data_IF_785511322296
#
_entry.id   IF_785511322296
#
_cell.length_a   1.000
_cell.length_b   1.000
_cell.length_c   1.000
_cell.angle_alpha   90.00
_cell.angle_beta   90.00
_cell.angle_gamma   90.00
#
_symmetry.space_group_name_H-M   'P 1'
#
loop_
_entity.id
_entity.type
_entity.pdbx_description
1 polymer ?
#
# COMPACT_ATOMS: atom_id res chain seq x y z
N UNK A 1 25.31 14.79 6.54
CA UNK A 1 25.46 13.75 7.20
C UNK A 1 24.95 13.00 5.99
N UNK A 2 25.15 11.57 6.37
CA UNK A 2 25.50 10.93 4.54
C UNK A 2 24.39 10.60 4.27
N UNK A 3 23.62 10.74 2.83
CA UNK A 3 22.53 10.43 1.75
C UNK A 3 22.24 9.08 2.18
N UNK A 4 22.64 8.18 2.86
CA UNK A 4 22.89 6.63 2.90
C UNK A 4 21.86 6.39 4.30
N UNK A 5 22.73 7.71 5.29
CA UNK A 5 21.74 7.48 6.84
C UNK A 5 19.95 7.81 6.50
N UNK A 6 19.94 8.77 5.64
CA UNK A 6 18.51 9.44 5.45
C UNK A 6 17.92 8.15 4.62
N UNK A 7 18.35 7.82 3.70
CA UNK A 7 17.60 6.66 2.80
C UNK A 7 17.61 5.72 3.82
N UNK A 8 18.23 5.07 4.60
CA UNK A 8 17.86 3.42 5.88
C UNK A 8 16.75 3.78 5.98
N UNK A 9 16.73 5.25 6.88
CA UNK A 9 15.90 5.84 7.71
C UNK A 9 14.61 5.76 7.22
N UNK A 10 14.08 6.47 6.40
CA UNK A 10 13.07 6.41 5.48
C UNK A 10 12.75 4.97 4.86
N UNK A 11 13.45 3.92 4.71
CA UNK A 11 13.29 2.15 4.44
C UNK A 11 12.39 2.10 6.02
N UNK A 12 12.91 1.90 7.01
CA UNK A 12 12.72 1.17 8.00
C UNK A 12 11.57 2.10 8.59
N UNK A 13 11.34 3.53 8.20
CA UNK A 13 9.89 4.43 8.87
C UNK A 13 8.60 3.99 7.70
N UNK A 14 9.14 3.45 6.97
CA UNK A 14 8.12 2.98 5.80
C UNK A 14 7.89 2.29 6.25
N UNK A 15 8.32 0.88 6.64
CA UNK A 15 8.03 -0.52 6.76
C UNK A 15 7.21 -0.99 8.11
N UNK A 16 7.94 -0.51 9.15
CA UNK A 16 7.57 -0.28 10.24
C UNK A 16 6.68 0.75 11.03
N UNK A 17 7.03 2.23 10.89
CA UNK A 17 6.78 2.70 11.81
C UNK A 17 5.40 3.67 11.02
N UNK A 18 5.67 4.01 9.99
CA UNK A 18 4.76 4.40 9.16
C UNK A 18 3.70 3.39 8.10
N UNK A 19 3.71 2.39 8.39
CA UNK A 19 2.69 1.23 7.54
C UNK A 19 1.88 2.07 7.23
N UNK A 20 1.17 1.63 6.03
CA UNK A 20 0.35 2.32 5.27
C UNK A 20 -1.07 1.42 5.78
N UNK A 21 -1.24 0.27 6.61
CA UNK A 21 -1.99 -0.07 6.90
C UNK A 21 -2.49 0.28 7.97
N UNK A 22 -1.49 -0.21 9.41
CA UNK A 22 -1.89 0.01 11.02
C UNK A 22 -1.45 1.55 10.99
N UNK A 23 -0.99 2.19 10.59
CA UNK A 23 -0.54 3.79 11.33
C UNK A 23 -1.66 4.55 10.36
N UNK A 24 -1.59 4.60 9.25
CA UNK A 24 -2.36 5.65 8.26
C UNK A 24 -3.57 5.27 8.05
N UNK A 25 -4.25 4.07 8.29
CA UNK A 25 -5.17 3.42 7.89
C UNK A 25 -5.85 3.59 6.06
N UNK A 26 -4.88 2.94 5.30
CA UNK A 26 -5.10 3.48 4.19
C UNK A 26 -4.72 2.41 3.41
N UNK A 27 -5.11 1.90 2.82
CA UNK A 27 -5.68 0.59 1.56
C UNK A 27 -6.16 -0.58 2.93
N UNK A 28 -6.71 -0.66 3.13
CA UNK A 28 -8.14 -1.30 4.14
C UNK A 28 -9.28 -2.13 3.04
N UNK A 29 -9.16 -1.38 2.21
CA UNK A 29 -10.30 -2.82 1.03
C UNK A 29 -9.47 -3.92 0.46
N UNK A 30 -8.04 -3.63 -0.35
CA UNK A 30 -7.79 -5.27 -0.17
C UNK A 30 -7.06 -5.56 1.03
N UNK A 31 -6.49 -5.31 2.08
CA UNK A 31 -6.61 -5.76 3.36
C UNK A 31 -7.79 -6.17 3.75
N UNK A 32 -8.78 -6.30 3.55
CA UNK A 32 -9.89 -7.34 4.08
C UNK A 32 -10.39 -7.93 3.20
N UNK A 33 -10.36 -7.75 2.09
CA UNK A 33 -11.10 -8.02 1.28
C UNK A 33 -10.11 -9.40 0.48
N UNK A 34 -8.88 -9.32 0.12
CA UNK A 34 -7.51 -10.36 -0.10
C UNK A 34 -7.12 -11.15 0.57
N UNK A 35 -7.42 -10.89 2.64
CA UNK A 35 -6.42 -11.82 3.33
C UNK A 35 -6.73 -13.03 3.73
N UNK A 36 -7.96 -13.53 2.84
CA UNK A 36 -8.52 -14.92 2.91
C UNK A 36 -7.46 -16.02 3.00
N UNK A 37 -6.60 -16.04 2.23
CA UNK A 37 -5.71 -16.90 2.04
C UNK A 37 -3.95 -16.54 1.79
N UNK A 38 -3.01 -17.03 2.17
CA UNK A 38 -1.58 -16.09 1.95
C UNK A 38 -1.31 -15.98 0.59
N UNK A 39 -1.51 -16.71 -0.34
CA UNK A 39 -1.30 -16.98 -1.31
C UNK A 39 -1.60 -15.38 -2.71
N UNK A 40 -2.92 -15.43 -1.85
CA UNK A 40 -3.81 -14.19 -2.88
C UNK A 40 -3.22 -13.15 -2.31
N UNK A 41 -2.83 -13.23 -0.22
CA UNK A 41 -2.54 -11.80 0.08
C UNK A 41 -1.19 -11.23 -0.51
N UNK A 42 0.01 -12.13 -0.47
CA UNK A 42 1.37 -12.27 -1.14
C UNK A 42 1.07 -11.52 -2.03
N UNK A 43 0.90 -12.35 -3.38
CA UNK A 43 -0.08 -11.66 -4.98
C UNK A 43 -0.04 -10.88 -4.87
N UNK A 44 -1.61 -9.94 -4.13
CA UNK A 44 -1.94 -8.70 -4.08
C UNK A 44 -0.65 -7.45 -3.47
N UNK A 45 -0.10 -8.11 -2.31
CA UNK A 45 0.80 -7.04 -2.34
C UNK A 45 1.76 -6.95 -3.09
N UNK A 46 2.35 -7.78 -3.51
CA UNK A 46 3.48 -7.78 -4.59
C UNK A 46 3.20 -6.95 -6.09
N UNK A 47 1.70 -6.95 -6.17
CA UNK A 47 0.86 -5.96 -7.31
C UNK A 47 1.02 -4.55 -7.07
N UNK A 48 0.59 -4.29 -5.62
CA UNK A 48 0.47 -3.15 -5.02
C UNK A 48 1.79 -2.44 -4.88
N UNK A 49 2.70 -3.16 -4.27
CA UNK A 49 4.36 -2.80 -4.41
C UNK A 49 4.64 -2.01 -5.59
N UNK A 50 4.66 -3.24 -6.47
CA UNK A 50 4.92 -2.45 -8.13
C UNK A 50 4.20 -0.95 -8.65
N UNK A 51 3.00 -1.33 -7.80
CA UNK A 51 2.22 -0.11 -8.61
C UNK A 51 2.29 1.39 -8.11
N UNK A 52 2.69 1.28 -6.62
CA UNK A 52 3.13 2.43 -5.85
C UNK A 52 4.24 2.69 -5.94
N UNK A 53 5.16 1.70 -6.54
CA UNK A 53 6.66 2.15 -6.89
C UNK A 53 6.81 2.84 -8.29
N UNK A 54 6.09 2.56 -9.68
CA UNK A 54 5.53 3.15 -10.30
C UNK A 54 5.08 4.40 -10.56
N UNK A 55 3.62 4.49 -9.33
CA UNK A 55 2.72 5.90 -9.35
C UNK A 55 3.55 6.95 -8.62
N UNK A 56 4.83 6.50 -7.42
CA UNK A 56 6.05 7.33 -6.76
C UNK A 56 6.75 8.09 -7.96
N UNK A 57 7.26 7.23 -9.10
CA UNK A 57 7.39 7.76 -9.56
C UNK A 57 7.23 8.72 -11.38
N UNK A 58 6.21 8.27 -11.54
CA UNK A 58 5.13 9.18 -12.86
C UNK A 58 4.62 10.54 -11.79
N UNK A 59 4.28 10.18 -10.51
CA UNK A 59 3.53 11.20 -9.89
C UNK A 59 4.55 12.49 -9.76
N UNK A 60 5.91 12.05 -9.14
CA UNK A 60 7.01 12.76 -9.35
C UNK A 60 6.80 13.94 -10.46
N UNK A 61 7.02 13.33 -11.83
CA UNK A 61 7.25 13.99 -12.66
C UNK A 61 6.41 15.11 -13.09
N UNK A 62 4.94 14.59 -12.81
CA UNK A 62 3.98 15.41 -12.69
C UNK A 62 3.53 16.35 -11.65
N UNK A 63 4.12 16.17 -10.87
CA UNK A 63 4.49 16.89 -9.51
C UNK A 63 4.80 18.37 -10.09
N UNK A 64 5.92 18.18 -10.35
CA UNK A 64 7.21 18.91 -11.10
C UNK A 64 6.53 19.66 -12.06
N UNK A 65 6.17 18.84 -13.27
CA UNK A 65 5.14 19.99 -13.83
C UNK A 65 4.26 20.79 -13.36
N UNK A 66 3.12 20.33 -12.34
CA UNK A 66 2.33 21.06 -11.77
C UNK A 66 2.54 22.50 -11.08
N UNK A 67 3.62 22.23 -10.39
CA UNK A 67 4.52 23.17 -9.69
C UNK A 67 4.88 24.81 -10.61
N UNK A 68 5.52 24.19 -11.57
CA UNK A 68 5.83 24.58 -12.68
C UNK A 68 4.51 25.78 -13.33
N UNK A 69 3.72 25.03 -13.70
CA UNK A 69 2.65 25.78 -14.20
C UNK A 69 1.45 26.33 -13.29
N UNK A 70 1.96 26.84 -12.07
CA UNK A 70 0.97 27.32 -10.61
C UNK A 70 -0.19 26.76 -10.92
N UNK A 71 -0.26 25.39 -11.17
CA UNK A 71 -1.51 24.40 -10.59
C UNK A 71 -1.61 23.67 -9.51
N UNK A 72 -0.75 24.08 -8.63
CA UNK A 72 -0.80 23.22 -6.88
C UNK A 72 -2.40 22.94 -6.35
N UNK A 73 -3.08 23.61 -6.77
CA UNK A 73 -4.39 23.15 -6.08
C UNK A 73 -5.42 21.87 -6.76
N UNK A 74 -4.78 21.56 -7.79
CA UNK A 74 -5.14 20.29 -8.69
C UNK A 74 -4.66 19.31 -8.69
N UNK A 75 -3.82 19.48 -7.39
CA UNK A 75 -2.51 18.04 -7.02
C UNK A 75 -3.21 16.70 -7.12
N UNK A 76 -4.13 16.88 -6.11
CA UNK A 76 -4.74 15.84 -5.90
C UNK A 76 -5.75 14.88 -6.98
N UNK A 77 -6.36 16.00 -7.33
CA UNK A 77 -7.09 15.44 -8.88
C UNK A 77 -6.45 14.76 -10.04
N UNK A 78 -5.03 15.90 -10.51
CA UNK A 78 -4.01 15.23 -11.13
C UNK A 78 -3.45 13.86 -10.55
N UNK A 79 -3.38 13.88 -9.81
CA UNK A 79 -2.62 12.40 -9.62
C UNK A 79 -3.28 10.88 -9.66
N UNK A 80 -4.91 11.47 -8.53
CA UNK A 80 -6.07 10.41 -8.87
C UNK A 80 -6.00 10.15 -10.32
N UNK A 81 -5.95 10.88 -11.06
CA UNK A 81 -6.51 10.82 -13.09
C UNK A 81 -5.31 9.77 -13.55
N UNK A 82 -3.59 10.18 -13.38
CA UNK A 82 -2.78 9.55 -13.34
C UNK A 82 -2.61 8.00 -13.03
N UNK A 83 -2.91 7.70 -11.34
CA UNK A 83 -2.99 6.43 -10.76
C UNK A 83 -4.11 5.56 -11.21
N UNK A 84 -4.78 6.22 -11.95
CA UNK A 84 -6.18 5.45 -12.76
C UNK A 84 -6.15 4.77 -14.42
N UNK A 85 -5.43 5.82 -14.79
CA UNK A 85 -4.63 5.44 -16.35
C UNK A 85 -3.34 4.50 -16.27
N UNK A 86 -2.59 4.59 -15.44
CA UNK A 86 -1.52 3.76 -14.69
C UNK A 86 -1.99 2.61 -14.86
N UNK A 87 -2.81 2.14 -13.78
CA UNK A 87 -2.95 1.05 -13.30
C UNK A 87 -4.10 0.18 -14.36
N UNK A 88 -4.86 1.52 -15.07
CA UNK A 88 -5.98 0.85 -16.04
C UNK A 88 -4.60 0.21 -17.45
N UNK A 89 -3.56 0.95 -17.56
CA UNK A 89 -2.74 0.68 -19.07
C UNK A 89 -2.06 -0.83 -18.38
N UNK A 90 -1.75 -1.09 -17.25
CA UNK A 90 -0.98 -2.34 -16.38
C UNK A 90 -2.17 -3.43 -16.54
N UNK A 91 -3.15 -2.95 -16.03
CA UNK A 91 -4.28 -3.99 -16.25
C UNK A 91 -4.26 -4.72 -17.79
N UNK A 92 -4.68 -3.51 -18.53
CA UNK A 92 -4.24 -4.35 -19.91
C UNK A 92 -3.73 -4.95 -20.23
N UNK A 93 -2.25 -4.62 -19.87
CA UNK A 93 -1.01 -4.87 -20.22
C UNK A 93 -0.98 -6.83 -18.99
N UNK A 94 -1.04 -6.70 -18.08
CA UNK A 94 -1.11 -8.38 -17.40
C UNK A 94 -2.36 -9.35 -18.16
N UNK A 95 -3.47 -9.00 -18.74
CA UNK A 95 -4.59 -9.45 -18.98
C UNK A 95 -4.12 -10.23 -20.51
N UNK A 96 -2.93 -9.53 -21.47
CA UNK A 96 -2.33 -9.88 -22.26
C UNK A 96 -1.07 -10.52 -22.54
N UNK A 97 -0.20 -10.27 -21.21
CA UNK A 97 0.90 -11.18 -21.25
C UNK A 97 0.76 -12.03 -20.42
N UNK A 98 0.29 -12.21 -18.98
CA UNK A 98 0.35 -13.32 -18.45
C UNK A 98 -1.09 -13.50 -17.59
N UNK A 99 -2.45 -14.35 -18.46
CA UNK A 99 -3.27 -14.48 -18.61
C UNK A 99 -3.57 -15.29 -17.18
N UNK A 100 -3.17 -16.30 -16.35
CA UNK A 100 -2.85 -16.81 -15.65
C UNK A 100 -3.08 -16.09 -14.19
N UNK A 101 -2.13 -14.67 -14.55
CA UNK A 101 -1.93 -14.48 -12.57
C UNK A 101 -3.08 -13.17 -13.23
N UNK A 102 -3.53 -12.68 -14.69
CA UNK A 102 -4.70 -12.26 -14.31
C UNK A 102 -5.86 -12.97 -13.77
N UNK A 103 -6.36 -14.22 -14.03
CA UNK A 103 -7.42 -14.82 -13.51
C UNK A 103 -7.12 -14.69 -11.94
N UNK A 104 -6.21 -15.17 -11.70
CA UNK A 104 -5.75 -15.08 -10.24
C UNK A 104 -6.31 -13.86 -9.41
N UNK A 105 -5.60 -12.89 -9.75
CA UNK A 105 -5.96 -11.24 -9.22
C UNK A 105 -7.05 -10.60 -10.10
N UNK A 106 -7.62 -11.20 -11.20
CA UNK A 106 -9.05 -10.77 -12.04
C UNK A 106 -9.96 -9.96 -11.20
N UNK A 107 -10.52 -10.53 -9.98
CA UNK A 107 -11.69 -9.98 -8.89
C UNK A 107 -11.26 -9.01 -8.27
N UNK A 108 -9.95 -8.54 -7.85
CA UNK A 108 -9.17 -7.94 -7.39
C UNK A 108 -8.42 -6.65 -7.86
N UNK A 109 -8.16 -6.89 -9.18
CA UNK A 109 -7.37 -5.71 -9.90
C UNK A 109 -8.40 -4.15 -9.91
N UNK A 110 -9.82 -3.99 -9.46
CA UNK A 110 -10.45 -2.88 -9.17
C UNK A 110 -10.14 -2.38 -7.53
N UNK A 111 -9.80 -3.26 -7.10
CA UNK A 111 -9.24 -3.06 -5.65
C UNK A 111 -7.84 -2.00 -5.83
N UNK A 112 -7.03 -2.66 -6.99
CA UNK A 112 -5.74 -2.04 -6.81
C UNK A 112 -5.76 -0.72 -7.37
N UNK A 113 -6.55 -0.53 -8.44
CA UNK A 113 -6.83 0.32 -8.93
C UNK A 113 -7.63 2.03 -8.01
N UNK A 114 -8.34 1.30 -7.37
CA UNK A 114 -9.25 2.39 -6.08
C UNK A 114 -8.25 2.29 -4.94
N UNK A 115 -7.18 1.67 -4.39
CA UNK A 115 -6.40 1.87 -3.56
C UNK A 115 -6.39 3.20 -2.81
N UNK A 116 -6.72 3.74 -1.62
CA UNK A 116 -5.84 4.51 -0.80
C UNK A 116 -4.93 4.26 -0.62
N UNK A 117 -3.87 3.54 -0.28
CA UNK A 117 -2.56 3.30 -0.05
C UNK A 117 -1.46 4.04 -1.47
N UNK A 118 -2.06 3.55 -2.52
CA UNK A 118 -1.40 4.25 -3.79
C UNK A 118 -1.31 5.50 -3.86
N UNK A 119 -2.36 6.30 -3.63
CA UNK A 119 -2.33 7.69 -3.79
C UNK A 119 -2.00 8.22 -2.41
N UNK A 120 -2.11 7.62 -1.17
CA UNK A 120 -1.39 7.94 -0.12
C UNK A 120 -0.01 8.29 0.11
N UNK A 121 0.33 7.36 -0.42
CA UNK A 121 2.30 7.80 -0.76
C UNK A 121 2.33 8.34 -1.60
N UNK A 122 1.57 9.27 -2.61
CA UNK A 122 1.99 10.08 -3.38
C UNK A 122 1.91 11.50 -3.36
N UNK A 123 1.04 11.43 -2.04
CA UNK A 123 0.50 13.00 -1.24
C UNK A 123 1.66 12.87 -0.29
N UNK A 124 2.32 11.90 0.23
CA UNK A 124 2.92 11.97 1.19
C UNK A 124 4.22 12.45 1.10
N UNK A 125 4.48 11.73 -0.69
CA UNK A 125 5.89 12.06 -1.19
C UNK A 125 5.88 13.87 -1.44
N UNK A 126 4.60 14.44 -1.78
CA UNK A 126 4.88 15.63 -2.15
C UNK A 126 4.73 16.50 -0.98
N UNK A 127 4.25 15.91 0.58
CA UNK A 127 4.09 16.59 1.55
C UNK A 127 5.39 16.27 2.17
N UNK A 128 6.43 15.21 2.29
CA UNK A 128 7.75 15.49 2.40
C UNK A 128 9.15 16.14 1.32
N UNK A 129 8.81 16.28 0.20
CA UNK A 129 9.29 17.41 -0.64
C UNK A 129 10.47 16.37 -1.43
N UNK A 130 10.25 14.87 -0.99
CA UNK A 130 11.22 13.84 -1.31
C UNK A 130 11.68 14.57 -2.93
N UNK A 131 12.91 13.65 -3.17
CA UNK A 131 13.57 13.79 -4.55
C UNK A 131 13.10 12.68 -4.99
N UNK A 132 13.38 12.78 -6.57
CA UNK A 132 13.11 11.87 -7.47
C UNK A 132 13.49 10.02 -6.60
N UNK A 133 14.51 9.94 -6.42
CA UNK A 133 15.00 9.40 -6.19
C UNK A 133 14.57 8.42 -4.24
N UNK A 134 14.35 9.12 -3.72
CA UNK A 134 14.06 8.99 -2.16
C UNK A 134 12.32 8.61 -2.90
N UNK A 135 11.60 9.26 -3.11
CA UNK A 135 10.15 9.43 -3.83
C UNK A 135 9.77 8.07 -4.24
N UNK A 136 10.91 7.23 -5.36
CA UNK A 136 10.73 5.64 -5.17
C UNK A 136 11.11 4.65 -4.76
N UNK A 137 12.24 4.98 -3.76
CA UNK A 137 12.42 3.91 -2.72
C UNK A 137 11.03 4.48 -1.57
N UNK A 138 11.00 5.20 -1.21
CA UNK A 138 9.19 5.11 -0.32
C UNK A 138 8.45 4.70 -0.70
N UNK A 139 7.68 4.54 -1.99
CA UNK A 139 7.09 4.05 -2.74
C UNK A 139 7.08 2.53 -2.64
N UNK A 140 8.61 1.97 -2.97
CA UNK A 140 8.33 0.38 -2.84
C UNK A 140 8.57 0.00 -1.62
N UNK A 141 9.50 0.38 -0.73
CA UNK A 141 9.51 0.14 0.77
C UNK A 141 7.88 0.41 1.10
N UNK A 142 6.97 1.33 1.27
CA UNK A 142 5.97 1.54 1.87
C UNK A 142 5.16 0.19 1.04
N UNK A 143 4.87 -0.21 0.02
CA UNK A 143 4.49 -1.49 -0.92
C UNK A 143 5.04 -2.54 -0.08
N UNK A 144 6.46 -2.60 0.31
CA UNK A 144 6.73 -3.58 0.97
C UNK A 144 6.11 -3.86 2.72
N UNK A 145 5.97 -2.61 3.01
CA UNK A 145 5.67 -2.48 4.21
C UNK A 145 4.13 -3.08 4.43
N UNK A 146 3.27 -3.11 3.24
CA UNK A 146 1.87 -3.10 2.73
C UNK A 146 1.74 -4.46 2.68
N UNK A 147 2.85 -5.46 1.69
CA UNK A 147 2.68 -6.80 1.65
C UNK A 147 2.71 -7.37 2.54
N UNK A 148 3.80 -6.91 3.80
CA UNK A 148 3.58 -7.38 5.33
C UNK A 148 3.11 -7.52 5.71
N UNK A 149 2.05 -6.48 5.84
CA UNK A 149 1.38 -6.17 6.66
C UNK A 149 -0.19 -7.01 6.28
N UNK A 150 -0.30 -7.68 4.78
CA UNK A 150 -1.13 -8.27 4.60
C UNK A 150 -1.10 -9.70 4.42
N UNK A 151 0.19 -10.02 4.56
CA UNK A 151 0.71 -11.18 4.92
C UNK A 151 0.40 -11.86 6.23
N UNK A 152 0.61 -11.24 7.38
CA UNK A 152 0.99 -11.32 8.45
C UNK A 152 -0.86 -11.17 9.60
N UNK A 153 -1.43 -10.30 8.54
CA UNK A 153 -3.37 -10.28 8.86
C UNK A 153 -3.05 -11.50 8.27
N UNK A 154 -3.60 -12.10 6.81
CA UNK A 154 -4.03 -13.53 6.79
C UNK A 154 -3.23 -14.73 7.10
N UNK A 155 -1.95 -14.81 7.59
CA UNK A 155 -1.30 -16.21 8.38
C UNK A 155 -2.49 -15.88 10.25
N UNK A 156 -2.69 -14.68 10.29
CA UNK A 156 -3.87 -14.55 11.64
C UNK A 156 -5.32 -15.74 11.24
N UNK A 157 -6.01 -14.90 10.26
CA UNK A 157 -7.09 -15.48 9.60
C UNK A 157 -7.25 -16.84 9.89
N UNK A 158 -6.36 -17.22 8.77
CA UNK A 158 -5.89 -18.53 8.30
C UNK A 158 -5.92 -19.71 9.66
N UNK A 159 -5.59 -19.32 10.98
CA UNK A 159 -5.74 -19.60 12.01
C UNK A 159 -6.88 -19.66 13.32
N UNK A 160 -7.11 -18.55 12.81
CA UNK A 160 -8.87 -17.77 13.53
C UNK A 160 -10.08 -18.63 12.89
N UNK A 161 -9.76 -19.11 11.51
CA UNK A 161 -10.79 -20.32 10.56
C UNK A 161 -11.07 -21.82 11.97
N UNK A 162 -9.77 -22.38 12.47
CA UNK A 162 -9.75 -23.25 13.53
C UNK A 162 -10.40 -22.95 15.12
N UNK A 163 -10.40 -21.55 15.54
CA UNK A 163 -10.70 -21.00 16.32
C UNK A 163 -12.08 -21.52 17.12
N UNK A 164 -12.09 -21.62 18.01
CA UNK A 164 -13.70 -21.83 18.32
C UNK A 164 -14.30 -20.58 19.36
N UNK A 165 -15.49 -19.78 18.59
CA UNK A 165 -15.16 -18.15 19.00
C UNK A 165 -17.31 -18.39 18.72
N UNK A 166 -17.80 -17.43 19.75
CA UNK A 166 -18.79 -17.40 19.65
C UNK A 166 -19.37 -16.93 18.52
N UNK A 167 -20.81 -17.32 17.99
CA UNK A 167 -21.33 -16.99 16.45
C UNK A 167 -21.59 -15.85 16.35
N UNK A 168 -21.74 -14.92 17.15
CA UNK A 168 -22.19 -13.78 17.19
C UNK A 168 -20.51 -12.76 16.44
N UNK A 169 -19.77 -13.48 16.77
CA UNK A 169 -18.54 -13.15 16.28
C UNK A 169 -17.51 -13.85 14.73
N UNK A 170 -18.39 -14.65 14.02
CA UNK A 170 -18.70 -15.17 13.13
C UNK A 170 -18.15 -14.46 11.74
N UNK A 171 -17.44 -14.62 10.70
CA UNK A 171 -17.02 -13.55 9.38
C UNK A 171 -16.01 -12.54 9.89
N UNK A 172 -16.75 -11.48 9.66
CA UNK A 172 -16.39 -10.17 9.13
C UNK A 172 -15.89 -9.74 10.81
N UNK A 173 -17.17 -9.66 11.98
CA UNK A 173 -16.83 -8.87 13.17
C UNK A 173 -15.22 -9.52 13.95
N UNK A 174 -15.26 -10.76 13.66
CA UNK A 174 -13.98 -11.28 14.53
C UNK A 174 -12.18 -10.65 13.14
N UNK A 175 -12.75 -10.35 12.18
CA UNK A 175 -11.53 -10.03 11.21
C UNK A 175 -11.23 -8.75 11.26
N UNK A 176 -12.14 -7.66 12.05
CA UNK A 176 -12.35 -6.30 12.67
C UNK A 176 -11.07 -6.32 13.65
N UNK A 177 -11.77 -6.98 14.18
CA UNK A 177 -11.05 -7.56 15.94
C UNK A 177 -9.66 -7.54 16.05
N UNK A 178 -9.47 -8.52 15.44
CA UNK A 178 -7.70 -9.01 15.09
C UNK A 178 -7.52 -8.08 14.01
N UNK A 179 -8.06 -7.54 12.73
CA UNK A 179 -6.91 -6.39 12.43
C UNK A 179 -6.79 -4.93 13.77
N UNK A 180 -7.30 -4.79 14.29
CA UNK A 180 -7.61 -3.79 15.37
C UNK A 180 -6.34 -4.38 16.41
N UNK A 181 -6.30 -5.42 17.02
CA UNK A 181 -5.48 -5.75 17.64
C UNK A 181 -3.65 -5.71 17.20
N UNK A 182 -3.91 -6.21 15.52
CA UNK A 182 -2.84 -5.77 14.79
C UNK A 182 -2.15 -4.81 14.80
N UNK A 183 -2.71 -3.69 14.34
CA UNK A 183 -2.59 -2.22 15.06
C UNK A 183 -2.15 -1.80 16.02
N UNK A 184 -3.14 -2.36 17.55
CA UNK A 184 -2.33 -1.99 18.50
C UNK A 184 -0.78 -2.10 18.65
N UNK A 185 -0.94 -3.21 18.34
CA UNK A 185 0.87 -3.57 18.45
C UNK A 185 1.56 -3.18 17.61
N UNK A 186 1.12 -2.37 16.17
CA UNK A 186 2.17 -1.92 15.26
C UNK A 186 2.78 -0.64 16.50
N UNK A 187 0.90 0.27 17.04
CA UNK A 187 1.59 1.23 17.70
C UNK A 187 2.55 1.24 18.57
N UNK A 188 2.56 0.28 19.17
CA UNK A 188 4.58 0.24 20.06
C UNK A 188 5.42 0.39 18.81
N UNK A 189 5.23 0.29 17.26
CA UNK A 189 6.87 0.99 16.67
C UNK A 189 6.87 2.39 16.64
N UNK A 190 5.37 3.29 16.34
CA UNK A 190 5.23 4.86 16.29
C UNK A 190 6.24 5.42 17.44
N UNK A 191 6.33 4.83 18.59
CA UNK A 191 7.16 5.38 19.56
C UNK A 191 8.71 5.43 19.26
N UNK A 192 9.28 5.12 18.23
CA UNK A 192 10.66 4.57 17.55
C UNK A 192 10.96 6.10 16.97
N UNK A 193 11.83 7.18 17.48
CA UNK A 193 12.15 8.35 16.86
C UNK A 193 13.06 7.68 16.08
N UNK A 194 13.37 7.20 14.90
CA UNK A 194 14.37 7.33 13.96
C UNK A 194 15.22 8.36 13.51
N UNK A 195 16.17 9.12 14.80
CA UNK A 195 16.63 10.27 13.68
C UNK A 195 16.33 11.05 13.19
#
# INVERSE_FOLDING_TARGET
MSSTTSIFAIILSAVLTNNFIFSQFLGCCPFLGCSSKIDTAAGMGLAVTFVMGLASAICWLVNCLLVKLGLGFLQTIAYILVIAALVQFIEMFLKKSIPSLYSALGIYLPLITTNCAVLGVVLLNTQYSFGFLQSVVYGVFGGLGFMLAICLFASVREKLEFADYPESFEGFPICLVSAGLLALAFMGFSGMKIG
#
